data_IF_917614523906
#
_entry.id   IF_917614523906
#
_cell.length_a   1.000
_cell.length_b   1.000
_cell.length_c   1.000
_cell.angle_alpha   90.00
_cell.angle_beta   90.00
_cell.angle_gamma   90.00
#
_symmetry.space_group_name_H-M   'P 1'
#
loop_
_entity.id
_entity.type
_entity.pdbx_description
1 polymer ?
#
# COMPACT_ATOMS: atom_id res chain seq x y z
N UNK A 1 9.50 -20.31 12.98
CA UNK A 1 10.01 -18.55 12.79
C UNK A 1 9.53 -17.79 12.38
N UNK A 2 8.20 -18.08 11.30
CA UNK A 2 7.19 -17.57 10.56
C UNK A 2 6.46 -17.07 11.31
N UNK A 3 5.74 -17.94 12.08
CA UNK A 3 4.86 -17.31 13.32
C UNK A 3 4.54 -16.25 13.78
N UNK A 4 6.11 -16.43 14.27
CA UNK A 4 6.77 -15.07 15.63
C UNK A 4 6.80 -13.78 14.34
N UNK A 5 7.40 -13.99 13.22
CA UNK A 5 7.36 -12.45 12.72
C UNK A 5 5.81 -12.13 11.89
N UNK A 6 4.89 -12.57 11.74
CA UNK A 6 3.42 -12.85 11.11
C UNK A 6 3.15 -12.43 12.72
N UNK A 7 2.71 -12.63 13.75
CA UNK A 7 2.21 -11.79 14.97
C UNK A 7 2.68 -10.03 14.73
N UNK A 8 4.37 -10.08 14.94
CA UNK A 8 4.32 -8.90 14.75
C UNK A 8 4.29 -8.11 13.31
N UNK A 9 4.23 -8.37 12.46
CA UNK A 9 3.58 -8.14 11.21
C UNK A 9 1.98 -7.72 11.26
N UNK A 10 0.98 -8.13 11.91
CA UNK A 10 0.20 -7.87 11.90
C UNK A 10 -0.58 -6.73 13.59
N UNK A 11 0.57 -6.92 14.26
CA UNK A 11 1.32 -5.72 15.58
C UNK A 11 1.85 -4.54 14.67
N UNK A 12 2.52 -4.52 13.92
CA UNK A 12 3.11 -3.23 13.03
C UNK A 12 2.03 -2.88 12.05
N UNK A 13 0.84 -3.71 11.61
CA UNK A 13 -0.26 -3.48 10.81
C UNK A 13 -1.45 -3.26 12.04
N UNK A 14 -1.44 -3.23 12.89
CA UNK A 14 -2.73 -2.77 13.67
C UNK A 14 -2.00 -1.11 14.46
N UNK A 15 -0.45 -1.19 14.51
CA UNK A 15 -0.32 0.09 14.85
C UNK A 15 -0.20 1.05 13.79
N UNK A 16 -0.09 0.74 12.57
CA UNK A 16 -0.36 1.31 11.30
C UNK A 16 -2.13 1.79 10.84
N UNK A 17 -3.11 0.81 11.20
CA UNK A 17 -4.25 0.83 10.69
C UNK A 17 -4.79 2.18 12.06
N UNK A 18 -4.36 2.17 12.89
CA UNK A 18 -4.94 3.49 14.20
C UNK A 18 -4.29 4.93 13.51
N UNK A 19 -3.10 4.76 13.09
CA UNK A 19 -2.79 5.84 12.36
C UNK A 19 -3.58 6.30 10.98
N UNK A 20 -3.42 5.42 10.29
CA UNK A 20 -4.33 5.56 9.17
C UNK A 20 -5.97 5.99 9.37
N UNK A 21 -6.98 5.53 9.98
CA UNK A 21 -7.89 5.91 10.74
C UNK A 21 -7.93 7.21 10.89
N UNK A 22 -7.09 7.66 12.21
CA UNK A 22 -6.72 8.94 12.57
C UNK A 22 -6.69 10.01 11.31
N UNK A 23 -6.05 9.68 10.83
CA UNK A 23 -5.85 10.62 9.22
C UNK A 23 -6.58 10.62 8.21
N UNK A 24 -7.34 9.33 7.99
CA UNK A 24 -8.70 9.03 7.08
C UNK A 24 -9.96 10.06 7.86
N UNK A 25 -9.99 9.79 9.36
CA UNK A 25 -11.10 10.22 9.85
C UNK A 25 -11.05 11.82 9.92
N UNK A 26 -9.91 12.32 9.96
CA UNK A 26 -9.56 14.01 10.58
C UNK A 26 -9.33 14.45 8.80
N UNK A 27 -8.88 13.88 7.86
CA UNK A 27 -8.32 14.37 6.00
C UNK A 27 -9.24 14.00 5.37
N UNK A 28 -9.78 12.97 5.70
CA UNK A 28 -10.89 11.76 3.92
C UNK A 28 -12.42 11.79 4.67
N UNK A 29 -12.95 12.20 5.89
CA UNK A 29 -13.97 12.22 5.74
C UNK A 29 -14.87 13.41 5.25
N UNK A 30 -13.91 14.47 5.47
CA UNK A 30 -14.33 16.01 4.86
C UNK A 30 -15.14 15.63 3.21
N UNK A 31 -13.65 15.02 2.97
CA UNK A 31 -13.67 14.64 1.28
C UNK A 31 -14.90 13.68 0.88
N UNK A 32 -14.76 12.83 1.68
CA UNK A 32 -16.19 11.49 1.25
C UNK A 32 -17.62 12.34 1.61
N UNK A 33 -17.83 13.41 2.32
CA UNK A 33 -18.68 14.47 3.07
C UNK A 33 -19.41 15.16 1.34
N UNK A 34 -17.73 16.19 0.69
CA UNK A 34 -18.25 16.73 -0.06
C UNK A 34 -18.74 16.19 -1.50
N UNK A 35 -18.26 14.75 -1.46
CA UNK A 35 -18.41 14.02 -2.65
C UNK A 35 -20.27 13.34 -2.50
N UNK A 36 -20.83 12.94 -1.41
CA UNK A 36 -22.21 12.76 -1.35
C UNK A 36 -22.77 13.90 -1.23
N UNK A 37 -22.65 15.17 -1.13
CA UNK A 37 -23.33 16.65 -0.77
C UNK A 37 -23.36 16.94 -2.38
N UNK A 38 -22.04 16.54 -3.40
CA UNK A 38 -22.50 16.86 -4.83
C UNK A 38 -23.90 15.58 -5.49
N UNK A 39 -23.54 14.36 -5.38
CA UNK A 39 -24.09 13.20 -5.13
C UNK A 39 -25.72 13.62 -5.03
N UNK A 40 -26.32 13.81 -3.88
CA UNK A 40 -27.27 14.42 -3.65
C UNK A 40 -27.76 15.63 -4.24
N UNK A 41 -27.14 15.89 -4.51
CA UNK A 41 -27.61 17.55 -5.20
C UNK A 41 -28.04 17.45 -6.54
N UNK A 42 -27.20 16.32 -7.36
CA UNK A 42 -27.43 16.25 -9.06
C UNK A 42 -28.44 15.09 -8.83
N UNK A 43 -29.04 14.46 -7.63
CA UNK A 43 -29.90 13.49 -8.23
C UNK A 43 -31.30 14.30 -7.60
N UNK A 44 -31.07 15.29 -6.84
CA UNK A 44 -32.42 16.09 -6.19
C UNK A 44 -32.96 17.16 -7.63
N UNK A 45 -31.20 17.58 -8.42
CA UNK A 45 -31.80 18.19 -9.48
C UNK A 45 -32.21 17.44 -10.85
N UNK A 46 -32.11 16.33 -10.88
CA UNK A 46 -32.54 15.07 -11.60
C UNK A 46 -33.64 14.38 -11.55
N UNK A 47 -34.28 14.77 -10.21
CA UNK A 47 -35.91 14.68 -9.79
C UNK A 47 -35.82 13.06 -9.44
N UNK A 48 -34.65 12.60 -8.89
CA UNK A 48 -34.49 11.17 -8.41
C UNK A 48 -34.68 10.91 -7.08
N UNK A 49 -35.19 9.86 -7.06
CA UNK A 49 -36.22 9.85 -4.95
C UNK A 49 -34.33 9.76 -4.50
N UNK A 50 -33.97 10.21 -3.17
CA UNK A 50 -33.02 9.83 -2.16
C UNK A 50 -33.05 8.30 -2.25
N UNK A 51 -31.74 7.86 -2.03
CA UNK A 51 -31.67 6.30 -2.07
C UNK A 51 -31.70 5.83 -0.48
N UNK A 52 -32.04 5.05 -0.45
CA UNK A 52 -32.18 5.07 1.56
C UNK A 52 -31.35 4.71 2.00
N UNK A 53 -30.55 5.08 3.37
CA UNK A 53 -29.72 5.24 3.68
C UNK A 53 -29.64 3.92 4.69
N UNK A 54 -29.08 2.69 3.92
CA UNK A 54 -28.85 1.43 4.70
C UNK A 54 -28.20 1.15 5.98
N UNK A 55 -26.92 2.44 5.82
CA UNK A 55 -26.83 2.58 7.09
C UNK A 55 -25.99 4.08 7.47
N UNK A 56 -25.95 4.32 8.33
CA UNK A 56 -26.14 5.31 9.13
C UNK A 56 -24.43 6.47 8.98
N UNK A 57 -24.48 7.54 8.21
CA UNK A 57 -23.35 8.35 8.12
C UNK A 57 -22.54 8.29 9.17
N UNK A 58 -23.04 8.80 10.29
CA UNK A 58 -21.58 8.79 11.32
C UNK A 58 -21.48 6.91 11.70
N UNK A 59 -22.02 5.57 11.51
CA UNK A 59 -21.65 4.21 11.56
C UNK A 59 -20.43 4.24 10.62
N UNK A 60 -20.67 4.83 9.46
CA UNK A 60 -19.85 4.84 8.02
C UNK A 60 -18.45 5.55 8.13
N UNK A 61 -18.58 6.71 8.57
CA UNK A 61 -17.37 7.97 9.13
C UNK A 61 -16.82 7.47 10.51
N UNK A 62 -17.48 6.45 11.38
CA UNK A 62 -16.91 6.19 12.54
C UNK A 62 -16.76 4.57 12.74
N UNK A 63 -17.33 3.84 13.32
CA UNK A 63 -16.91 2.52 12.91
C UNK A 63 -16.42 1.30 12.15
N UNK A 64 -17.32 1.85 10.89
CA UNK A 64 -16.97 1.50 10.02
C UNK A 64 -16.11 1.51 9.38
N UNK A 65 -15.51 2.69 9.32
CA UNK A 65 -14.07 3.11 8.77
C UNK A 65 -13.01 2.45 9.47
N UNK A 66 -13.14 2.60 10.95
CA UNK A 66 -12.37 2.24 11.73
C UNK A 66 -12.10 0.77 11.60
N UNK A 67 -13.52 -0.42 11.93
CA UNK A 67 -13.26 -1.60 11.50
C UNK A 67 -12.44 -1.89 10.15
N UNK A 68 -12.68 -1.44 8.92
CA UNK A 68 -12.15 -1.43 7.74
C UNK A 68 -10.80 -1.55 7.71
N UNK A 69 -10.27 -0.07 8.12
CA UNK A 69 -8.87 0.17 8.14
C UNK A 69 -8.22 -0.93 8.94
N UNK A 70 -8.55 -1.13 10.23
CA UNK A 70 -7.49 -1.85 11.22
C UNK A 70 -7.87 -3.35 10.08
N UNK A 71 -8.94 -3.80 10.09
CA UNK A 71 -8.93 -5.21 8.99
C UNK A 71 -7.86 -5.22 8.09
N UNK A 72 -7.69 -4.02 6.98
CA UNK A 72 -6.90 -4.04 5.92
C UNK A 72 -5.44 -4.16 6.53
N UNK A 73 -4.86 -2.77 7.35
CA UNK A 73 -3.72 -3.09 7.96
C UNK A 73 -2.83 -4.09 8.53
N UNK A 74 -3.59 -4.74 8.92
CA UNK A 74 -3.57 -6.01 9.96
C UNK A 74 -3.30 -6.75 9.13
N UNK A 75 -3.88 -7.18 7.96
CA UNK A 75 -4.04 -8.59 7.24
C UNK A 75 -2.68 -7.93 5.89
N UNK A 76 -2.45 -6.93 5.21
CA UNK A 76 -1.16 -6.10 5.13
C UNK A 76 0.12 -5.92 6.04
N UNK A 77 -0.21 -5.84 6.67
CA UNK A 77 1.32 -6.65 8.00
C UNK A 77 1.37 -7.67 8.20
N UNK A 78 0.57 -8.68 8.01
CA UNK A 78 0.61 -9.91 7.98
C UNK A 78 1.30 -10.23 7.37
N UNK A 79 0.82 -9.84 5.39
CA UNK A 79 1.50 -10.01 3.91
C UNK A 79 3.14 -9.54 4.05
N UNK A 80 3.46 -8.22 4.96
CA UNK A 80 3.96 -7.26 4.49
C UNK A 80 5.23 -8.53 5.53
N UNK A 81 4.73 -9.13 6.62
CA UNK A 81 6.13 -10.03 7.31
C UNK A 81 6.28 -11.56 6.59
N UNK A 82 5.17 -11.56 5.71
CA UNK A 82 5.49 -13.58 5.00
C UNK A 82 6.46 -12.56 4.00
N UNK A 83 6.22 -11.97 3.45
CA UNK A 83 7.41 -11.56 2.11
C UNK A 83 8.84 -11.10 2.78
N UNK A 84 8.57 -10.11 3.77
CA UNK A 84 10.10 -9.87 4.90
C UNK A 84 10.69 -11.30 5.27
N UNK A 85 10.00 -12.34 5.61
CA UNK A 85 10.65 -13.80 6.25
C UNK A 85 11.29 -13.98 4.84
N UNK A 86 10.36 -13.64 3.77
CA UNK A 86 11.08 -14.95 2.41
C UNK A 86 12.41 -13.88 1.89
N UNK A 87 12.11 -12.39 2.08
CA UNK A 87 13.37 -12.06 1.72
C UNK A 87 15.01 -11.92 2.45
N UNK A 88 14.21 -11.39 4.02
CA UNK A 88 15.36 -11.46 4.89
C UNK A 88 16.73 -12.84 5.16
N UNK A 89 18.02 -12.72 4.86
CA UNK A 89 18.86 -13.95 5.11
C UNK A 89 19.05 -14.41 3.62
N UNK A 90 17.69 -14.47 2.69
CA UNK A 90 17.97 -15.28 1.48
C UNK A 90 18.68 -14.25 0.33
N UNK A 91 18.00 -13.22 0.48
CA UNK A 91 18.01 -12.35 -0.72
C UNK A 91 18.68 -10.66 -0.34
N UNK A 92 18.90 -10.93 0.95
CA UNK A 92 18.96 -9.17 1.63
C UNK A 92 19.96 -9.29 2.69
N UNK A 93 21.15 -9.00 2.44
CA UNK A 93 22.74 -8.53 3.44
C UNK A 93 22.00 -7.56 4.41
N UNK A 94 21.30 -6.91 4.65
CA UNK A 94 20.84 -5.94 5.13
C UNK A 94 20.70 -6.38 6.86
N UNK A 95 20.15 -5.45 7.63
CA UNK A 95 19.70 -5.65 9.29
C UNK A 95 18.26 -5.75 8.50
N UNK A 96 17.55 -6.10 9.96
CA UNK A 96 16.53 -6.46 9.90
C UNK A 96 15.79 -5.51 9.42
N UNK A 97 16.17 -4.26 10.01
CA UNK A 97 15.42 -2.45 10.21
C UNK A 97 15.47 -2.38 8.48
N UNK A 98 16.87 -2.57 8.08
CA UNK A 98 17.06 -1.52 6.02
C UNK A 98 16.24 -3.12 5.51
N UNK A 99 16.43 -4.04 5.64
CA UNK A 99 15.38 -5.10 4.75
C UNK A 99 14.45 -4.33 4.72
N UNK A 100 13.28 -4.23 6.08
CA UNK A 100 12.34 -4.17 6.50
C UNK A 100 12.19 -2.78 5.80
N UNK A 101 12.50 -1.46 5.70
CA UNK A 101 12.67 -0.49 4.83
C UNK A 101 12.44 -0.64 2.76
N UNK A 102 13.99 -1.59 2.68
CA UNK A 102 13.76 -1.50 1.25
C UNK A 102 12.03 -2.49 1.10
N UNK A 103 12.08 -3.15 1.77
CA UNK A 103 10.35 -3.68 1.27
C UNK A 103 9.26 -3.20 1.55
N UNK A 104 9.02 -2.05 2.01
CA UNK A 104 8.17 -0.93 2.12
C UNK A 104 8.36 -0.28 1.06
N UNK A 105 9.15 0.47 0.90
CA UNK A 105 9.20 1.28 -0.45
C UNK A 105 9.10 0.64 -1.57
N UNK A 106 9.70 -0.65 -1.47
CA UNK A 106 9.78 -1.05 -3.24
C UNK A 106 8.29 -1.77 -3.12
N UNK A 107 7.58 -1.98 -2.08
CA UNK A 107 6.13 -2.61 -2.09
C UNK A 107 4.96 -1.51 -2.39
N UNK A 108 5.32 -0.55 -1.80
CA UNK A 108 4.87 1.09 -1.80
C UNK A 108 4.96 1.77 -3.48
N UNK A 109 6.17 1.89 -3.83
CA UNK A 109 6.11 2.01 -4.95
C UNK A 109 5.06 1.27 -6.39
N UNK A 110 5.52 -0.55 -6.06
CA UNK A 110 4.66 -1.24 -7.36
C UNK A 110 3.30 -1.64 -6.86
N UNK A 111 2.82 -1.20 -5.83
CA UNK A 111 1.13 -1.79 -5.40
C UNK A 111 0.58 -0.15 -4.83
N UNK A 112 1.20 0.52 -4.97
CA UNK A 112 0.45 2.16 -4.86
C UNK A 112 1.26 3.15 -6.08
N UNK A 113 1.78 3.80 -5.74
CA UNK A 113 2.49 4.88 -6.86
C UNK A 113 1.76 4.37 -8.29
N UNK A 114 2.99 3.13 -8.70
CA UNK A 114 2.43 2.64 -9.75
C UNK A 114 1.42 2.58 -10.67
N UNK A 115 0.32 1.86 -9.96
CA UNK A 115 -1.37 1.75 -9.90
C UNK A 115 -1.79 3.11 -10.00
N UNK A 116 -1.49 3.80 -8.88
CA UNK A 116 -2.14 5.59 -8.85
C UNK A 116 -1.66 6.31 -9.72
N UNK A 117 -0.70 6.18 -10.42
CA UNK A 117 -0.17 6.88 -12.03
C UNK A 117 -1.60 6.45 -12.75
N UNK A 118 -1.95 5.78 -13.42
CA UNK A 118 -2.75 5.08 -14.29
C UNK A 118 -4.48 5.47 -13.80
N UNK A 119 -4.67 5.03 -12.56
CA UNK A 119 -5.97 4.38 -12.42
C UNK A 119 -5.97 4.85 -10.80
N UNK A 120 -5.79 6.46 -10.39
CA UNK A 120 -6.06 7.03 -8.83
C UNK A 120 -7.12 7.18 -8.16
N UNK A 121 -7.31 7.02 -7.29
CA UNK A 121 -8.62 6.56 -6.27
C UNK A 121 -9.76 8.07 -6.71
N UNK A 122 -10.78 7.35 -6.75
CA UNK A 122 -11.88 8.43 -6.93
C UNK A 122 -13.14 8.72 -5.65
N UNK A 123 -13.66 9.82 -5.07
CA UNK A 123 -14.21 9.73 -4.55
C UNK A 123 -15.44 9.14 -4.23
N UNK A 124 -16.41 8.88 -3.67
CA UNK A 124 -17.57 8.73 -4.38
C UNK A 124 -18.16 9.58 -5.37
N UNK A 125 -19.59 9.22 -5.58
CA UNK A 125 -20.28 9.75 -6.60
C UNK A 125 -19.46 10.23 -7.69
N UNK A 126 -17.72 9.83 -8.05
CA UNK A 126 -17.28 10.41 -9.46
C UNK A 126 -17.44 8.94 -10.27
N UNK A 127 -17.38 7.62 -9.60
CA UNK A 127 -17.47 6.51 -10.41
C UNK A 127 -18.62 6.54 -11.30
N UNK A 128 -18.75 5.55 -12.55
CA UNK A 128 -19.65 4.80 -13.36
C UNK A 128 -19.76 3.80 -12.79
N UNK A 129 -21.21 3.09 -12.06
CA UNK A 129 -21.37 1.72 -11.65
C UNK A 129 -21.24 0.56 -12.85
N UNK A 130 -21.55 1.07 -14.03
CA UNK A 130 -21.32 0.41 -15.14
C UNK A 130 -20.07 -0.31 -15.50
N UNK A 131 -18.66 0.80 -14.89
CA UNK A 131 -17.68 0.35 -15.38
C UNK A 131 -16.56 -0.04 -14.19
N UNK A 132 -17.61 0.14 -12.78
CA UNK A 132 -16.60 -0.88 -11.67
C UNK A 132 -16.02 -2.23 -12.08
N UNK A 133 -16.20 -3.06 -12.59
CA UNK A 133 -15.97 -3.96 -13.12
C UNK A 133 -14.84 -4.34 -13.51
N UNK A 134 -14.71 -3.49 -14.59
CA UNK A 134 -13.34 -2.97 -15.61
C UNK A 134 -11.92 -2.44 -14.77
N UNK A 135 -12.66 -1.12 -14.17
CA UNK A 135 -11.61 -0.30 -13.27
C UNK A 135 -10.72 -1.39 -12.23
N UNK A 136 -11.65 -2.21 -11.64
CA UNK A 136 -11.15 -3.03 -10.26
C UNK A 136 -10.50 -4.38 -11.17
N UNK A 137 -10.53 -4.59 -12.41
CA UNK A 137 -9.57 -5.71 -13.33
C UNK A 137 -8.33 -4.76 -13.91
N UNK A 138 -8.31 -3.47 -13.97
CA UNK A 138 -7.11 -3.15 -14.72
C UNK A 138 -6.47 -2.41 -13.69
N UNK A 139 -7.27 -2.15 -12.23
CA UNK A 139 -5.94 -1.43 -11.11
C UNK A 139 -5.46 -2.92 -10.71
N UNK A 140 -6.30 -4.44 -10.12
CA UNK A 140 -5.06 -5.20 -10.34
C UNK A 140 -4.28 -5.87 -11.31
N UNK A 141 -4.59 -5.69 -12.47
CA UNK A 141 -3.53 -5.82 -13.34
C UNK A 141 -2.23 -5.26 -13.62
N UNK A 142 -2.49 -4.02 -12.95
CA UNK A 142 -1.61 -2.89 -12.72
C UNK A 142 -0.77 -3.16 -11.74
N UNK A 143 -1.64 -3.52 -10.66
CA UNK A 143 -0.43 -3.90 -9.07
C UNK A 143 0.58 -5.64 -9.42
N UNK A 144 -0.20 -6.25 -10.48
CA UNK A 144 0.29 -7.82 -11.04
C UNK A 144 1.37 -7.04 -11.82
N UNK A 145 1.28 -7.10 -12.85
CA UNK A 145 2.41 -6.42 -13.94
C UNK A 145 3.69 -5.78 -12.98
N UNK A 146 3.15 -4.54 -12.05
CA UNK A 146 4.49 -3.77 -11.52
C UNK A 146 5.09 -4.99 -10.10
N UNK A 147 4.23 -5.99 -9.50
CA UNK A 147 4.77 -6.58 -8.32
C UNK A 147 5.86 -7.48 -9.49
N UNK A 148 5.83 -8.05 -10.70
CA UNK A 148 6.21 -8.64 -11.40
C UNK A 148 7.60 -8.40 -12.38
N UNK A 149 7.55 -7.04 -13.07
CA UNK A 149 8.01 -6.25 -13.21
C UNK A 149 9.26 -5.94 -11.94
N UNK A 150 8.45 -5.48 -10.61
CA UNK A 150 10.22 -4.96 -9.72
C UNK A 150 10.66 -6.54 -9.89
N UNK A 151 9.74 -7.72 -9.43
CA UNK A 151 10.61 -9.12 -9.13
C UNK A 151 11.49 -9.31 -10.97
N UNK A 152 11.38 -9.45 -11.45
CA UNK A 152 12.16 -9.07 -12.69
C UNK A 152 13.62 -8.18 -12.62
N UNK A 153 13.09 -6.79 -12.12
CA UNK A 153 14.11 -6.10 -12.32
C UNK A 153 15.38 -6.58 -10.99
N UNK A 154 14.21 -6.59 -9.68
CA UNK A 154 15.63 -7.56 -8.54
C UNK A 154 16.45 -8.37 -9.21
N UNK A 155 16.13 -9.50 -10.41
CA UNK A 155 16.51 -10.30 -10.50
C UNK A 155 17.85 -9.71 -11.48
N UNK A 156 17.27 -8.93 -12.62
CA UNK A 156 17.77 -8.18 -13.58
C UNK A 156 19.79 -7.45 -12.42
N UNK A 157 19.21 -6.82 -11.74
CA UNK A 157 19.97 -6.19 -10.84
C UNK A 157 20.97 -6.83 -10.52
N UNK A 158 20.79 -7.95 -9.92
CA UNK A 158 21.67 -9.11 -9.38
C UNK A 158 22.50 -10.04 -10.63
N UNK A 159 22.13 -9.98 -11.52
CA UNK A 159 22.58 -10.58 -12.85
C UNK A 159 23.83 -9.47 -13.36
N UNK A 160 23.70 -7.98 -13.27
CA UNK A 160 24.02 -7.33 -13.90
C UNK A 160 24.94 -6.69 -12.80
N UNK A 161 24.87 -7.06 -11.14
CA UNK A 161 25.78 -6.71 -9.99
C UNK A 161 27.33 -7.68 -10.62
N UNK A 162 27.16 -8.93 -11.36
CA UNK A 162 28.56 -9.57 -11.59
C UNK A 162 29.36 -8.87 -12.02
N UNK A 163 28.77 -7.94 -13.45
CA UNK A 163 28.98 -7.31 -14.49
C UNK A 163 29.46 -5.56 -14.31
N UNK A 164 28.80 -5.16 -13.57
CA UNK A 164 28.57 -3.60 -13.15
C UNK A 164 28.85 -3.44 -12.08
N UNK A 165 28.76 -4.21 -11.05
CA UNK A 165 28.57 -3.64 -9.77
C UNK A 165 27.36 -3.86 -9.03
N UNK A 166 27.22 -3.51 -7.92
CA UNK A 166 25.85 -3.50 -7.12
C UNK A 166 25.37 -1.84 -7.25
N UNK A 167 25.80 -1.45 -7.60
CA UNK A 167 25.19 0.46 -7.47
C UNK A 167 24.80 0.62 -8.95
N UNK A 168 26.02 0.24 -9.85
CA UNK A 168 25.08 0.43 -11.52
C UNK A 168 24.52 -0.92 -11.92
N UNK A 169 24.41 -1.83 -11.50
CA UNK A 169 23.58 -2.63 -11.88
C UNK A 169 21.96 -2.58 -10.98
N UNK A 170 21.88 -1.99 -10.11
CA UNK A 170 20.56 -1.75 -9.20
C UNK A 170 20.19 -0.54 -9.94
N UNK A 171 21.23 0.46 -10.44
CA UNK A 171 20.77 1.57 -11.39
C UNK A 171 20.05 1.25 -12.78
N UNK A 172 20.70 0.71 -13.64
CA UNK A 172 20.11 -0.02 -14.80
C UNK A 172 18.83 -0.89 -14.88
N UNK A 173 19.08 -1.82 -13.74
CA UNK A 173 17.89 -2.26 -13.42
C UNK A 173 16.63 -1.34 -13.30
N UNK A 174 16.80 -0.30 -12.77
CA UNK A 174 15.66 0.09 -12.11
C UNK A 174 15.00 1.07 -13.33
N UNK A 175 16.10 1.71 -14.23
CA UNK A 175 15.60 2.48 -15.64
C UNK A 175 14.83 1.40 -16.04
N UNK A 176 15.25 0.05 -16.23
CA UNK A 176 14.74 -0.88 -17.37
C UNK A 176 13.21 -0.95 -16.54
N UNK A 177 13.29 -1.38 -15.06
CA UNK A 177 11.51 -0.73 -14.56
C UNK A 177 11.00 0.34 -15.16
N UNK A 178 11.37 1.11 -14.90
CA UNK A 178 10.07 2.83 -15.46
C UNK A 178 10.08 2.79 -16.61
N UNK A 179 11.00 1.85 -17.70
CA UNK A 179 10.92 2.37 -19.23
C UNK A 179 9.63 1.06 -19.05
N UNK A 180 9.62 -0.16 -18.76
CA UNK A 180 8.89 -0.80 -18.68
C UNK A 180 7.56 -0.89 -18.22
N UNK A 181 7.44 0.30 -17.09
CA UNK A 181 6.37 0.22 -16.32
C UNK A 181 5.37 1.66 -16.97
N UNK A 182 6.34 2.29 -17.73
CA UNK A 182 6.15 3.49 -18.79
C UNK A 182 5.39 3.15 -20.11
N UNK A 183 5.81 2.08 -20.86
CA UNK A 183 5.14 1.39 -21.66
C UNK A 183 3.99 0.79 -21.70
N UNK A 184 3.50 0.30 -19.84
CA UNK A 184 2.54 -0.60 -19.51
C UNK A 184 1.72 0.74 -19.20
N UNK A 185 1.81 2.02 -18.84
CA UNK A 185 1.37 2.60 -18.72
C UNK A 185 0.84 3.50 -19.73
N UNK A 186 0.97 3.61 -20.84
CA UNK A 186 0.86 3.81 -22.16
C UNK A 186 0.07 3.07 -23.08
N UNK A 187 0.18 1.85 -23.00
CA UNK A 187 -0.54 0.99 -23.58
C UNK A 187 -2.04 0.58 -23.17
N UNK A 188 -2.06 0.39 -21.40
CA UNK A 188 -3.22 0.58 -20.91
C UNK A 188 -4.21 1.42 -21.45
N UNK A 189 -5.38 1.44 -21.17
CA UNK A 189 -6.72 2.67 -21.62
C UNK A 189 -6.80 3.60 -20.22
N UNK A 190 -6.55 4.64 -21.02
CA UNK A 190 -7.34 5.75 -19.97
C UNK A 190 -8.62 5.34 -19.61
N UNK A 191 -8.99 6.06 -18.44
CA UNK A 191 -10.51 5.78 -18.31
C UNK A 191 -10.56 7.17 -17.19
N UNK A 192 -11.89 8.09 -17.61
CA UNK A 192 -11.86 9.58 -16.92
C UNK A 192 -13.34 9.40 -16.66
N UNK A 193 -13.70 9.53 -15.92
CA UNK A 193 -15.20 9.30 -15.14
C UNK A 193 -15.90 10.42 -14.60
N UNK A 194 -14.61 11.49 -14.26
CA UNK A 194 -15.19 12.87 -13.41
C UNK A 194 -16.26 13.34 -13.91
N UNK A 195 -17.18 13.60 -13.65
CA UNK A 195 -18.07 14.69 -14.03
C UNK A 195 -17.44 15.71 -13.94
N UNK A 196 -18.28 17.21 -14.99
CA UNK A 196 -17.85 18.03 -15.81
C UNK A 196 -17.96 18.92 -14.62
N UNK A 197 -19.13 19.01 -13.70
CA UNK A 197 -19.13 19.66 -12.64
C UNK A 197 -18.39 19.67 -11.29
N UNK A 198 -17.73 18.26 -11.40
CA UNK A 198 -17.67 17.61 -10.13
C UNK A 198 -16.35 18.70 -9.69
N UNK A 199 -15.92 19.15 -7.97
CA UNK A 199 -14.78 19.89 -8.22
C UNK A 199 -13.57 19.74 -7.92
N UNK A 200 -12.35 19.67 -8.85
CA UNK A 200 -11.16 19.92 -9.43
C UNK A 200 -10.19 19.62 -7.88
N UNK A 201 -10.76 20.75 -7.23
CA UNK A 201 -9.89 20.88 -5.92
C UNK A 201 -10.87 19.47 -4.56
N UNK A 202 -11.77 19.07 -4.50
CA UNK A 202 -12.24 17.87 -3.51
C UNK A 202 -11.72 16.97 -4.10
N UNK A 203 -11.39 16.47 -5.89
CA UNK A 203 -10.80 15.67 -7.03
C UNK A 203 -9.33 15.48 -6.17
N UNK A 204 -8.26 16.20 -6.55
CA UNK A 204 -7.14 16.39 -6.19
C UNK A 204 -6.84 16.24 -4.72
N UNK A 205 -7.91 17.05 -3.89
CA UNK A 205 -7.68 16.61 -1.92
C UNK A 205 -7.54 15.28 -2.07
N UNK A 206 -8.67 14.51 -2.25
CA UNK A 206 -8.97 13.30 -2.38
C UNK A 206 -8.29 12.11 -2.39
N UNK A 207 -7.29 12.40 -4.02
CA UNK A 207 -5.93 11.78 -4.23
C UNK A 207 -5.14 12.14 -3.51
N UNK A 208 -4.95 12.93 -3.08
CA UNK A 208 -3.27 13.22 -2.17
C UNK A 208 -3.63 12.51 -0.44
N UNK A 209 -4.74 13.38 -0.64
CA UNK A 209 -5.25 12.48 0.73
C UNK A 209 -4.97 10.32 1.12
N UNK A 210 -6.09 10.18 0.27
CA UNK A 210 -5.82 8.83 0.16
C UNK A 210 -4.24 8.16 0.04
N UNK A 211 -2.89 9.09 -1.12
CA UNK A 211 -1.63 8.52 -1.14
C UNK A 211 -1.15 8.66 0.46
N UNK A 212 -1.43 10.21 1.46
CA UNK A 212 -1.26 9.74 2.64
C UNK A 212 -1.54 9.04 3.14
N UNK A 213 -2.59 8.57 3.41
CA UNK A 213 -2.76 7.02 4.34
C UNK A 213 -2.11 5.73 3.84
N UNK A 214 -1.77 5.78 2.51
CA UNK A 214 -0.63 4.74 1.76
C UNK A 214 0.60 4.92 2.68
N UNK A 215 1.18 6.17 2.59
CA UNK A 215 2.82 6.72 3.50
C UNK A 215 2.65 6.21 4.55
N UNK A 216 1.62 6.63 5.03
CA UNK A 216 1.35 6.31 6.70
C UNK A 216 1.67 4.82 7.13
N UNK A 217 0.71 4.19 6.42
CA UNK A 217 0.93 3.07 6.27
C UNK A 217 1.85 1.86 6.09
N UNK A 218 2.70 2.35 4.92
CA UNK A 218 4.20 1.49 4.79
C UNK A 218 4.94 1.74 5.57
N UNK A 219 4.93 3.57 5.81
CA UNK A 219 5.98 4.44 6.47
C UNK A 219 6.31 3.35 8.45
N UNK A 220 4.47 3.08 8.67
CA UNK A 220 4.76 2.66 9.95
C UNK A 220 5.11 1.25 9.52
N UNK A 221 4.35 0.26 8.55
CA UNK A 221 4.95 -1.08 8.35
C UNK A 221 6.20 -1.05 7.98
N UNK A 222 7.29 -0.51 7.72
CA UNK A 222 8.48 -0.18 7.58
C UNK A 222 9.32 -0.47 8.89
N UNK A 223 9.03 0.66 9.11
CA UNK A 223 9.22 1.60 10.60
C UNK A 223 9.44 0.44 11.79
N UNK A 224 8.19 -0.10 12.30
CA UNK A 224 7.39 -0.49 13.49
C UNK A 224 7.52 -2.06 13.05
N UNK A 225 7.35 -2.72 12.18
CA UNK A 225 7.80 -4.27 12.01
C UNK A 225 9.76 -3.99 11.87
N UNK A 226 10.29 -3.48 11.47
CA UNK A 226 11.86 -3.23 11.44
C UNK A 226 12.61 -3.26 12.47
N UNK A 227 11.72 -2.75 13.61
CA UNK A 227 12.08 -2.76 15.07
C UNK A 227 11.92 -3.81 15.70
N UNK A 228 10.31 -4.32 15.59
CA UNK A 228 10.16 -5.24 16.28
C UNK A 228 11.05 -6.74 15.90
N UNK A 229 11.63 -7.19 14.55
CA UNK A 229 11.82 -8.10 14.13
C UNK A 229 13.07 -7.97 13.91
N UNK A 230 14.14 -6.72 14.70
CA UNK A 230 15.14 -6.62 14.74
C UNK A 230 15.77 -7.33 16.29
N UNK A 231 14.53 -6.36 17.23
CA UNK A 231 14.79 -7.30 18.70
C UNK A 231 14.78 -8.26 18.72
N UNK A 232 13.92 -9.29 17.84
CA UNK A 232 13.62 -10.70 18.29
C UNK A 232 14.77 -11.28 17.52
N UNK A 233 15.67 -11.17 16.53
CA UNK A 233 15.87 -11.71 15.65
C UNK A 233 17.97 -11.55 16.38
N UNK A 234 17.60 -10.54 17.26
CA UNK A 234 19.42 -10.31 17.85
C UNK A 234 19.00 -11.22 19.09
N UNK A 235 18.05 -11.27 20.08
CA UNK A 235 17.10 -12.26 20.78
C UNK A 235 17.89 -13.40 20.64
N UNK A 236 17.72 -14.24 19.17
CA UNK A 236 18.20 -15.42 18.95
C UNK A 236 19.57 -15.34 19.09
N UNK A 237 20.43 -14.79 17.83
CA UNK A 237 21.47 -14.85 17.76
C UNK A 237 22.42 -14.80 19.42
N UNK A 238 21.88 -13.76 20.05
CA UNK A 238 22.54 -14.20 21.99
C UNK A 238 22.58 -15.22 22.23
N UNK A 239 20.95 -16.04 22.32
CA UNK A 239 21.00 -17.62 23.01
C UNK A 239 21.98 -18.59 22.15
N UNK A 240 22.51 -18.37 20.68
CA UNK A 240 23.50 -19.45 20.29
C UNK A 240 24.57 -19.15 20.96
N UNK A 241 25.24 -18.16 21.81
CA UNK A 241 26.73 -17.69 21.78
C UNK A 241 27.18 -17.51 23.06
N UNK A 242 26.02 -18.19 23.65
CA UNK A 242 26.62 -18.93 25.56
C UNK A 242 26.85 -20.47 25.38
N UNK A 243 28.28 -20.28 25.18
CA UNK A 243 28.87 -21.91 25.28
C UNK A 243 28.41 -22.29 26.48
N UNK A 244 27.78 -23.79 27.11
CA UNK A 244 27.42 -24.53 28.07
C UNK A 244 28.52 -24.44 29.13
N UNK A 245 28.61 -23.81 29.94
CA UNK A 245 29.56 -23.85 31.23
C UNK A 245 29.46 -25.19 32.03
N UNK A 246 30.54 -25.65 31.38
CA UNK A 246 31.06 -27.39 31.75
C UNK A 246 31.00 -26.79 33.34
N UNK A 247 30.76 -27.60 34.10
CA UNK A 247 30.93 -27.11 35.50
C UNK A 247 31.62 -28.85 35.57
N UNK A 248 33.06 -28.91 35.83
CA UNK A 248 33.91 -29.51 36.38
C UNK A 248 34.16 -29.69 37.85
#
# INVERSE_FOLDING_TARGET
>A
MVGNLLLRGMLAGLIAGILVFAFAHTFGEPLVDAAIAFEEASAQAAGEAAEPEIVSRATQAGLGLFTGVMAYSVAVGGLFALAFAFVHGRFSSLSARGTSAVIAIAAFVAIVIVPSIKYPATPPAVGNPDTIGVRTELFFLMIVVSLAALIAAVALSRRLSERFGLWNGAIIAGIVYLVFIGVVLYLLPPINEVPENFSAMVLWRFRTTSLGMHVILWAALGLAFGALAEKRLAVKGGQRGRPATAFH
#
